data_IF_508984874008
#
_entry.id   IF_508984874008
#
_cell.length_a   1.000
_cell.length_b   1.000
_cell.length_c   1.000
_cell.angle_alpha   90.00
_cell.angle_beta   90.00
_cell.angle_gamma   90.00
#
_symmetry.space_group_name_H-M   'P 1'
#
loop_
_entity.id
_entity.type
_entity.pdbx_description
1 polymer ?
#
# COMPACT_ATOMS: atom_id res chain seq x y z
N UNK A 1 -41.01 51.00 -1.08
CA UNK A 1 -39.85 50.17 0.37
C UNK A 1 -39.83 49.06 0.12
N UNK A 2 -40.61 48.30 0.31
CA UNK A 2 -40.48 46.72 0.23
C UNK A 2 -39.83 46.16 -0.46
N UNK A 3 -39.78 46.05 -1.99
CA UNK A 3 -38.98 45.44 -2.81
C UNK A 3 -37.22 45.72 -2.77
N UNK A 4 -36.88 47.08 -2.28
CA UNK A 4 -35.70 46.94 -2.12
C UNK A 4 -35.00 46.18 -0.93
N UNK A 5 -35.60 45.97 0.42
CA UNK A 5 -35.44 44.74 1.30
C UNK A 5 -35.00 43.50 0.92
N UNK A 6 -35.88 43.28 0.31
CA UNK A 6 -35.90 41.88 -0.33
C UNK A 6 -34.70 41.31 -1.35
N UNK A 7 -34.28 42.49 -2.33
CA UNK A 7 -33.46 42.34 -3.07
C UNK A 7 -31.97 42.58 -2.51
N UNK A 8 -32.07 43.60 -1.10
CA UNK A 8 -30.85 42.98 -0.39
C UNK A 8 -30.69 42.08 0.36
N UNK A 9 -31.53 41.10 0.80
CA UNK A 9 -31.28 39.81 1.33
C UNK A 9 -31.11 39.04 0.23
N UNK A 10 -31.63 38.85 -0.62
CA UNK A 10 -31.07 37.50 -1.96
C UNK A 10 -29.69 37.95 -2.19
N UNK A 11 -29.31 39.43 -2.23
CA UNK A 11 -27.91 39.53 -2.60
C UNK A 11 -27.14 38.85 -1.22
N UNK A 12 -27.46 39.09 -0.02
CA UNK A 12 -26.82 38.68 0.89
C UNK A 12 -26.91 36.89 0.60
N UNK A 13 -27.25 36.71 0.47
CA UNK A 13 -28.09 34.91 0.48
C UNK A 13 -27.22 34.50 -0.39
N UNK A 14 -27.00 35.06 -1.73
CA UNK A 14 -26.02 34.83 -2.86
C UNK A 14 -25.13 34.82 -2.37
N UNK A 15 -24.02 36.02 -1.85
CA UNK A 15 -23.42 36.03 -0.86
C UNK A 15 -22.36 34.92 -0.31
N UNK A 16 -23.41 34.88 0.88
CA UNK A 16 -23.49 34.00 1.87
C UNK A 16 -23.19 32.20 0.81
N UNK A 17 -24.25 31.52 0.22
CA UNK A 17 -24.14 31.10 -0.53
C UNK A 17 -23.31 31.05 -1.16
N UNK A 18 -22.06 31.42 -2.24
CA UNK A 18 -21.19 31.27 -2.68
C UNK A 18 -19.76 31.06 -1.52
N UNK A 19 -19.87 31.98 -0.43
CA UNK A 19 -18.44 31.79 0.38
C UNK A 19 -18.76 30.36 1.06
N UNK A 20 -19.91 29.72 1.31
CA UNK A 20 -20.46 28.34 1.84
C UNK A 20 -19.65 27.48 0.85
N UNK A 21 -19.98 27.61 -0.57
CA UNK A 21 -19.67 27.05 -1.71
C UNK A 21 -18.23 26.48 -1.42
N UNK A 22 -17.16 28.04 -1.33
CA UNK A 22 -15.55 27.58 -1.62
C UNK A 22 -15.41 27.52 -0.45
N UNK A 23 -16.17 27.78 0.47
CA UNK A 23 -15.44 26.93 2.19
C UNK A 23 -15.50 25.52 1.78
N UNK A 24 -16.57 25.09 1.51
CA UNK A 24 -16.44 23.64 1.26
C UNK A 24 -15.67 22.65 0.62
N UNK A 25 -15.54 23.46 -1.10
CA UNK A 25 -14.27 22.85 -1.91
C UNK A 25 -13.17 22.93 -1.12
N UNK A 26 -12.62 23.68 -0.41
CA UNK A 26 -11.46 24.54 0.04
C UNK A 26 -11.32 22.69 0.67
N UNK A 27 -12.20 22.85 2.43
CA UNK A 27 -12.48 21.78 2.83
C UNK A 27 -12.03 20.67 2.39
N UNK A 28 -12.56 20.08 0.93
CA UNK A 28 -12.48 18.83 0.42
C UNK A 28 -11.01 18.68 0.24
N UNK A 29 -10.60 19.58 -0.57
CA UNK A 29 -9.15 19.64 -1.13
C UNK A 29 -8.20 19.30 0.47
N UNK A 30 -8.60 19.81 0.98
CA UNK A 30 -7.43 19.98 2.58
C UNK A 30 -7.90 18.64 3.29
N UNK A 31 -9.34 18.00 2.97
CA UNK A 31 -9.32 16.85 3.65
C UNK A 31 -9.87 15.87 2.94
N UNK A 32 -8.89 15.36 2.11
CA UNK A 32 -9.63 14.09 0.95
C UNK A 32 -10.42 12.76 1.94
N UNK A 33 -11.09 12.28 1.16
CA UNK A 33 -11.39 11.09 0.90
C UNK A 33 -11.33 10.05 0.23
N UNK A 34 -10.06 9.09 0.56
CA UNK A 34 -10.27 7.92 -0.05
C UNK A 34 -11.28 6.70 0.04
N UNK A 35 -11.98 6.58 -1.40
CA UNK A 35 -13.05 4.93 -1.47
C UNK A 35 -12.46 4.12 -2.73
N UNK A 36 -12.48 3.21 -1.90
CA UNK A 36 -12.50 1.34 -2.10
C UNK A 36 -13.48 0.62 -1.89
N UNK A 37 -13.81 -0.07 -3.10
CA UNK A 37 -14.69 -0.68 -3.77
C UNK A 37 -14.56 -1.97 -4.07
N UNK A 38 -15.07 -3.02 -3.42
CA UNK A 38 -14.24 -4.55 -4.21
C UNK A 38 -15.20 -4.66 -5.60
N UNK A 39 -15.96 -4.23 -6.13
CA UNK A 39 -16.50 -4.20 -6.93
C UNK A 39 -16.18 -4.02 -8.31
N UNK A 40 -15.07 -3.05 -7.86
CA UNK A 40 -14.61 -2.22 -9.02
C UNK A 40 -13.11 -2.18 -8.95
N UNK A 41 -12.26 -3.60 -8.69
CA UNK A 41 -11.33 -4.14 -8.62
C UNK A 41 -10.28 -2.95 -7.95
N UNK A 42 -10.71 -2.03 -7.01
CA UNK A 42 -10.03 -1.48 -6.55
C UNK A 42 -9.63 -1.68 -4.62
N UNK A 43 -9.68 -3.00 -4.76
CA UNK A 43 -9.48 -3.67 -3.24
C UNK A 43 -8.96 -4.88 -3.45
N UNK A 44 -8.07 -5.49 -2.58
CA UNK A 44 -7.86 -7.03 -2.42
C UNK A 44 -8.26 -7.80 -0.89
N UNK A 45 -8.71 -8.56 -1.37
CA UNK A 45 -9.54 -9.75 -0.47
C UNK A 45 -8.22 -10.51 -0.19
N UNK A 46 -7.06 -10.52 0.93
CA UNK A 46 -6.00 -11.21 0.86
C UNK A 46 -6.49 -12.40 2.34
N UNK A 47 -6.45 -13.45 2.04
CA UNK A 47 -6.42 -14.62 2.97
C UNK A 47 -4.75 -15.01 2.94
N UNK A 48 -4.80 -14.59 4.73
CA UNK A 48 -3.23 -14.87 5.13
C UNK A 48 -3.23 -15.61 6.58
N UNK A 49 -2.80 -16.53 6.91
CA UNK A 49 -2.12 -17.21 8.24
C UNK A 49 -0.89 -16.55 9.12
N UNK A 50 -1.16 -15.73 10.04
CA UNK A 50 -0.48 -15.37 11.09
C UNK A 50 0.05 -17.12 11.86
N UNK A 51 1.62 -16.55 12.23
CA UNK A 51 2.41 -17.77 12.71
C UNK A 51 2.15 -17.82 14.14
N UNK A 52 1.47 -16.42 14.86
CA UNK A 52 2.06 -16.37 16.70
C UNK A 52 0.38 -16.79 17.02
N UNK A 53 -0.68 -16.96 16.14
CA UNK A 53 -1.77 -17.67 16.41
C UNK A 53 -2.56 -18.84 15.51
N UNK A 54 -2.35 -19.59 15.39
CA UNK A 54 -2.65 -20.32 14.51
C UNK A 54 -3.58 -21.12 13.82
N UNK A 55 -4.64 -19.66 13.48
CA UNK A 55 -6.23 -18.95 13.21
C UNK A 55 -5.69 -18.26 11.51
N UNK A 56 -6.17 -19.26 10.54
CA UNK A 56 -6.75 -18.11 9.17
C UNK A 56 -7.52 -16.89 9.56
N UNK A 57 -6.79 -15.93 9.65
CA UNK A 57 -7.55 -14.72 9.40
C UNK A 57 -7.72 -14.30 8.49
N UNK A 58 -8.64 -13.49 7.93
CA UNK A 58 -8.91 -13.43 6.65
C UNK A 58 -8.70 -11.45 6.30
N UNK A 59 -7.96 -11.09 5.49
CA UNK A 59 -7.82 -9.46 5.95
C UNK A 59 -7.96 -8.81 4.57
N UNK A 60 -8.25 -7.53 5.01
CA UNK A 60 -9.11 -6.72 3.82
C UNK A 60 -7.52 -5.79 3.57
N UNK A 61 -7.02 -5.54 2.36
CA UNK A 61 -6.13 -4.55 1.97
C UNK A 61 -6.62 -3.32 0.87
N UNK A 62 -6.23 -2.44 1.52
CA UNK A 62 -6.18 -0.99 0.51
C UNK A 62 -4.74 -0.37 0.73
N UNK A 63 -4.50 0.19 -1.15
CA UNK A 63 -3.61 0.89 -1.34
C UNK A 63 -3.81 2.01 -1.80
N UNK A 64 -4.02 3.43 -0.91
CA UNK A 64 -3.47 4.02 -1.28
C UNK A 64 -3.07 4.64 -2.59
N UNK A 65 -3.55 5.24 -3.50
CA UNK A 65 -2.38 5.53 -4.94
C UNK A 65 -1.47 7.37 -4.07
N UNK A 66 -2.27 7.58 -2.80
CA UNK A 66 -1.56 8.71 -2.62
C UNK A 66 -0.97 8.73 -0.77
N UNK A 67 -0.27 9.29 -0.43
CA UNK A 67 0.15 8.87 1.03
C UNK A 67 -0.26 9.92 1.55
N UNK A 68 -1.64 9.85 2.16
CA UNK A 68 -1.99 10.78 3.25
C UNK A 68 -2.26 10.25 4.77
N UNK A 69 -2.32 11.63 5.26
CA UNK A 69 -2.11 11.12 6.82
C UNK A 69 -3.99 10.98 6.90
N UNK A 70 -4.14 9.32 7.37
CA UNK A 70 -5.46 9.01 7.05
C UNK A 70 -5.67 8.83 8.63
N UNK A 71 -6.90 9.18 9.57
CA UNK A 71 -7.31 9.52 10.63
C UNK A 71 -7.91 8.21 11.02
N UNK A 72 -8.81 7.57 10.39
CA UNK A 72 -9.46 6.53 10.41
C UNK A 72 -10.21 5.52 8.86
N UNK A 73 -10.43 4.65 9.34
CA UNK A 73 -11.19 4.29 7.87
C UNK A 73 -12.77 3.75 8.69
N UNK A 74 -13.46 3.83 7.60
CA UNK A 74 -15.15 3.35 7.40
C UNK A 74 -15.10 2.27 6.70
N UNK A 75 -15.01 0.92 6.95
CA UNK A 75 -15.75 -0.25 6.58
C UNK A 75 -16.96 -1.15 6.03
N UNK A 76 -17.53 -0.54 5.23
CA UNK A 76 -19.01 -0.74 4.44
C UNK A 76 -18.59 -2.28 4.33
N UNK A 77 -19.83 -3.39 4.80
CA UNK A 77 -19.59 -4.75 4.38
C UNK A 77 -21.00 -4.87 4.20
N UNK A 78 -21.38 -5.27 3.13
CA UNK A 78 -22.13 -6.34 2.51
C UNK A 78 -22.20 -7.66 2.18
N UNK A 79 -22.76 -8.40 3.15
CA UNK A 79 -23.29 -9.85 3.29
C UNK A 79 -24.30 -10.62 2.67
N UNK A 80 -24.04 -12.08 2.43
CA UNK A 80 -25.88 -12.53 2.36
C UNK A 80 -26.08 -12.82 4.10
N UNK A 81 -25.18 -13.26 4.55
CA UNK A 81 -25.75 -13.21 6.07
C UNK A 81 -24.85 -12.56 6.86
N UNK A 82 -25.77 -12.33 8.67
CA UNK A 82 -25.07 -11.76 9.82
C UNK A 82 -23.66 -12.19 9.96
N UNK A 83 -22.70 -11.60 9.61
CA UNK A 83 -21.35 -11.80 9.91
C UNK A 83 -21.08 -11.24 11.52
N UNK A 84 -20.79 -12.52 12.31
CA UNK A 84 -19.89 -12.58 13.56
C UNK A 84 -18.48 -12.13 13.27
N UNK A 85 -18.28 -10.49 12.96
CA UNK A 85 -17.21 -10.02 13.49
C UNK A 85 -16.72 -10.24 14.54
N UNK A 86 -15.16 -10.44 15.17
CA UNK A 86 -14.91 -10.82 16.47
C UNK A 86 -14.89 -9.42 16.44
N UNK A 87 -15.09 -9.25 17.97
CA UNK A 87 -15.09 -7.95 18.81
C UNK A 87 -13.82 -6.88 18.83
N UNK A 88 -12.61 -7.89 18.32
CA UNK A 88 -11.31 -7.28 17.74
C UNK A 88 -10.90 -6.87 16.26
N UNK A 89 -11.76 -6.51 15.48
CA UNK A 89 -10.99 -5.98 14.54
C UNK A 89 -9.81 -5.16 14.30
N UNK A 90 -8.64 -5.81 13.80
CA UNK A 90 -7.61 -4.72 13.56
C UNK A 90 -7.00 -4.03 13.07
N UNK A 91 -6.61 -2.67 12.62
CA UNK A 91 -5.89 -2.18 11.29
C UNK A 91 -4.71 -2.07 11.57
N UNK A 92 -3.60 -2.44 10.99
CA UNK A 92 -2.45 -2.54 10.39
C UNK A 92 -2.05 -1.88 9.21
N UNK A 93 -0.61 -0.94 9.45
CA UNK A 93 -0.03 -0.51 7.77
C UNK A 93 1.44 -1.03 7.30
N UNK A 94 1.63 -1.86 6.48
CA UNK A 94 2.49 -2.17 5.88
C UNK A 94 2.41 -2.63 4.44
N UNK A 95 3.32 -3.41 4.52
CA UNK A 95 3.29 -4.58 2.52
C UNK A 95 2.30 -5.36 2.89
N UNK A 96 2.00 -6.13 2.01
CA UNK A 96 1.27 -7.38 1.92
C UNK A 96 1.93 -8.19 2.31
N UNK A 97 3.48 -8.50 1.75
CA UNK A 97 4.72 -9.68 1.86
C UNK A 97 4.76 -9.70 3.32
N UNK A 98 4.32 -8.79 4.26
CA UNK A 98 4.65 -9.14 5.51
C UNK A 98 3.40 -10.25 6.39
N UNK A 99 2.29 -10.16 5.22
CA UNK A 99 1.50 -10.87 5.79
C UNK A 99 2.06 -12.50 5.16
N UNK A 100 2.89 -13.02 4.56
CA UNK A 100 3.29 -13.96 4.55
C UNK A 100 3.62 -14.77 6.08
N UNK A 101 3.59 -16.09 6.05
CA UNK A 101 3.77 -16.96 6.96
C UNK A 101 5.43 -17.10 6.54
N UNK A 102 6.49 -17.22 8.17
CA UNK A 102 7.52 -18.08 7.49
C UNK A 102 7.61 -19.05 7.12
N UNK A 103 8.69 -18.70 5.99
CA UNK A 103 9.23 -20.47 5.76
C UNK A 103 10.44 -20.57 6.78
N UNK A 104 11.27 -22.16 5.83
CA UNK A 104 12.35 -22.47 6.67
C UNK A 104 13.21 -21.28 6.35
N UNK A 105 14.42 -21.24 7.43
CA UNK A 105 15.24 -20.76 7.26
C UNK A 105 16.48 -20.95 6.41
N UNK A 106 16.59 -20.01 5.62
CA UNK A 106 18.24 -20.06 4.98
C UNK A 106 19.78 -20.14 5.27
N UNK A 107 20.54 -21.24 5.49
CA UNK A 107 21.45 -20.99 6.45
C UNK A 107 22.62 -21.24 5.79
N UNK A 108 22.42 -21.61 4.80
CA UNK A 108 23.95 -21.39 3.59
C UNK A 108 23.66 -20.74 2.29
N UNK A 109 24.36 -20.44 1.62
CA UNK A 109 24.78 -19.78 0.27
C UNK A 109 24.56 -20.95 -0.05
N UNK A 110 24.65 -21.85 -0.51
CA UNK A 110 23.85 -22.90 -1.39
C UNK A 110 22.46 -22.75 -1.64
N UNK A 111 21.87 -22.93 -0.31
CA UNK A 111 20.84 -22.63 -0.28
C UNK A 111 19.96 -21.25 -0.80
N UNK A 112 20.84 -20.38 -0.09
CA UNK A 112 20.08 -19.27 -0.92
C UNK A 112 19.92 -19.01 -2.25
N UNK A 113 21.13 -19.94 -2.99
CA UNK A 113 21.77 -19.55 -4.41
C UNK A 113 20.48 -20.02 -5.24
N UNK A 114 19.92 -21.41 -4.95
CA UNK A 114 18.68 -22.00 -5.58
C UNK A 114 17.34 -21.30 -5.57
N UNK A 115 17.01 -20.02 -4.58
CA UNK A 115 16.46 -19.26 -4.81
C UNK A 115 16.45 -18.24 -5.67
N UNK A 116 17.76 -17.40 -5.77
CA UNK A 116 17.89 -15.97 -6.18
C UNK A 116 18.19 -16.78 -8.06
N UNK A 117 18.77 -17.50 -8.03
CA UNK A 117 18.88 -18.65 -9.54
C UNK A 117 17.77 -19.85 -10.14
N UNK A 118 17.14 -19.83 -9.14
CA UNK A 118 16.05 -21.37 -9.87
C UNK A 118 15.66 -21.37 -10.92
N UNK A 119 15.67 -19.89 -12.00
CA UNK A 119 15.14 -20.36 -13.52
C UNK A 119 16.27 -19.78 -14.47
N UNK A 120 17.05 -19.54 -14.20
CA UNK A 120 18.71 -18.76 -14.40
C UNK A 120 19.24 -18.46 -13.80
N UNK A 121 20.68 -19.28 -14.23
CA UNK A 121 21.84 -19.26 -13.46
C UNK A 121 22.45 -18.37 -13.49
N UNK A 122 22.43 -17.02 -14.49
CA UNK A 122 23.08 -15.92 -14.54
C UNK A 122 21.97 -14.35 -14.08
N UNK A 123 21.01 -14.52 -13.99
CA UNK A 123 19.95 -13.50 -13.25
C UNK A 123 19.23 -13.47 -12.25
N UNK A 124 19.79 -12.86 -11.08
CA UNK A 124 19.33 -12.83 -9.67
C UNK A 124 17.70 -12.49 -9.67
N UNK A 125 17.20 -13.48 -9.26
CA UNK A 125 15.12 -13.24 -9.15
C UNK A 125 15.91 -11.78 -8.23
N UNK A 126 14.81 -10.69 -8.49
CA UNK A 126 14.80 -9.06 -8.06
C UNK A 126 15.33 -8.63 -8.48
N UNK A 127 16.69 -8.85 -9.43
CA UNK A 127 17.43 -7.82 -10.38
C UNK A 127 16.17 -6.82 -11.17
N UNK A 128 16.66 -5.34 -10.98
CA UNK A 128 16.03 -4.25 -11.28
C UNK A 128 16.71 -3.80 -12.87
N UNK A 129 15.94 -3.83 -13.32
CA UNK A 129 15.76 -2.94 -14.97
C UNK A 129 15.29 -1.63 -15.76
N UNK A 130 15.89 -1.10 -16.46
CA UNK A 130 14.84 -0.28 -17.10
C UNK A 130 15.20 -0.31 -18.64
N UNK A 131 14.11 -0.07 -19.83
CA UNK A 131 14.18 -0.26 -20.98
C UNK A 131 12.88 0.23 -20.85
N UNK A 132 12.59 1.41 -22.60
CA UNK A 132 11.53 1.46 -22.98
C UNK A 132 11.31 2.45 -22.30
N UNK A 133 11.43 3.21 -20.77
CA UNK A 133 11.12 3.79 -20.22
C UNK A 133 10.39 3.28 -19.12
N UNK A 134 9.80 2.08 -19.35
CA UNK A 134 9.93 1.26 -18.01
C UNK A 134 10.29 0.75 -17.74
N UNK A 135 10.18 0.25 -15.99
CA UNK A 135 11.16 -0.40 -15.08
C UNK A 135 10.49 -1.67 -15.36
N UNK A 136 11.60 -2.60 -14.61
CA UNK A 136 10.93 -4.33 -14.48
C UNK A 136 11.74 -4.96 -13.04
N UNK A 137 11.02 -5.68 -13.26
CA UNK A 137 12.20 -6.95 -11.94
C UNK A 137 11.54 -8.42 -12.00
N UNK A 138 12.99 -8.79 -12.44
CA UNK A 138 12.88 -10.05 -12.17
C UNK A 138 12.53 -11.32 -11.62
N UNK A 139 11.66 -11.94 -12.13
CA UNK A 139 11.29 -12.75 -10.93
C UNK A 139 10.13 -14.06 -11.70
N UNK A 140 10.91 -15.49 -11.05
CA UNK A 140 10.77 -16.66 -11.19
C UNK A 140 10.59 -16.86 -12.79
N UNK A 141 11.81 -16.23 -13.35
CA UNK A 141 12.02 -16.65 -15.15
C UNK A 141 11.31 -15.79 -15.99
N UNK A 142 10.54 -14.19 -15.04
CA UNK A 142 9.42 -13.92 -16.46
C UNK A 142 10.20 -12.25 -15.64
N UNK A 143 10.41 -11.11 -16.54
CA UNK A 143 10.30 -9.38 -16.27
C UNK A 143 8.89 -9.25 -16.12
N UNK A 144 9.15 -8.66 -15.14
CA UNK A 144 7.54 -7.84 -14.43
C UNK A 144 7.42 -6.21 -14.62
N UNK A 145 6.59 -5.89 -15.36
CA UNK A 145 6.65 -4.51 -15.75
C UNK A 145 6.03 -3.82 -14.39
N UNK A 146 6.58 -2.51 -13.79
CA UNK A 146 5.78 -1.92 -12.55
C UNK A 146 4.51 -0.79 -13.54
N UNK A 147 4.02 -0.74 -13.25
CA UNK A 147 2.68 0.11 -13.82
C UNK A 147 3.05 1.34 -13.38
N UNK A 148 4.13 2.37 -13.22
CA UNK A 148 4.32 3.43 -12.61
C UNK A 148 5.33 3.79 -12.12
N UNK A 149 6.29 4.43 -12.06
CA UNK A 149 6.98 4.53 -10.73
C UNK A 149 6.46 4.79 -10.18
N UNK A 150 5.15 5.46 -9.11
CA UNK A 150 4.40 5.57 -7.91
C UNK A 150 4.44 4.36 -7.42
N UNK A 151 4.40 3.26 -8.07
CA UNK A 151 4.29 1.79 -7.48
C UNK A 151 5.58 1.37 -7.00
N UNK A 152 6.41 1.94 -8.15
CA UNK A 152 8.01 1.28 -7.71
C UNK A 152 8.76 1.75 -6.19
N UNK A 153 7.92 3.54 -6.25
CA UNK A 153 8.63 3.71 -5.35
C UNK A 153 7.56 3.90 -3.34
N UNK A 154 6.54 3.58 -3.77
CA UNK A 154 5.28 2.81 -2.98
C UNK A 154 5.51 1.82 -2.24
N UNK A 155 6.40 0.61 -2.84
CA UNK A 155 7.27 -0.44 -2.48
C UNK A 155 8.52 -0.63 -2.86
N UNK A 156 8.91 0.49 -2.22
CA UNK A 156 10.28 0.92 -1.44
C UNK A 156 11.38 0.47 -2.47
N UNK A 157 11.47 -0.08 -2.89
CA UNK A 157 12.58 -0.24 -4.46
C UNK A 157 13.24 1.21 -4.61
N UNK A 158 14.63 0.95 -4.74
CA UNK A 158 15.50 1.82 -5.29
C UNK A 158 16.21 2.19 -6.31
N UNK A 159 15.50 3.19 -6.75
CA UNK A 159 16.45 3.90 -8.48
C UNK A 159 17.50 3.55 -8.82
N UNK A 160 18.32 3.67 -8.10
CA UNK A 160 19.56 4.02 -7.73
C UNK A 160 20.58 1.92 -8.11
N UNK A 161 19.13 1.01 -8.04
CA UNK A 161 19.81 -0.70 -7.88
C UNK A 161 18.84 -0.57 -9.56
N UNK A 162 18.53 0.38 -10.09
CA UNK A 162 18.15 0.32 -11.74
C UNK A 162 18.74 -0.07 -12.74
N UNK A 163 18.99 -1.15 -13.13
CA UNK A 163 20.15 -1.29 -14.41
C UNK A 163 19.48 -1.00 -15.47
N UNK A 164 19.92 0.31 -16.48
CA UNK A 164 19.39 0.83 -17.99
C UNK A 164 19.98 -0.17 -18.91
N UNK A 165 19.25 -0.77 -19.83
CA UNK A 165 19.29 -1.69 -20.96
C UNK A 165 19.06 -0.98 -22.09
N UNK A 166 20.09 -1.15 -22.78
CA UNK A 166 19.65 -0.50 -23.98
C UNK A 166 18.49 -1.26 -25.01
N UNK A 167 18.20 -0.85 -25.96
CA UNK A 167 16.67 -1.02 -26.43
C UNK A 167 16.55 -2.69 -27.22
N UNK A 168 17.92 -3.18 -27.58
CA UNK A 168 17.72 -4.35 -28.70
C UNK A 168 18.05 -5.61 -27.27
N UNK A 169 18.45 -4.92 -26.10
CA UNK A 169 18.57 -6.45 -25.22
C UNK A 169 17.53 -6.69 -25.27
N UNK A 170 16.03 -6.56 -25.27
CA UNK A 170 14.67 -7.14 -25.09
C UNK A 170 13.92 -8.16 -25.71
N UNK A 171 14.77 -8.30 -26.61
CA UNK A 171 14.29 -9.82 -27.82
C UNK A 171 14.10 -10.48 -26.61
N UNK A 172 14.71 -10.66 -25.85
CA UNK A 172 14.58 -12.11 -25.62
C UNK A 172 13.32 -12.41 -23.85
N UNK A 173 12.82 -11.21 -23.78
CA UNK A 173 12.11 -11.00 -22.63
C UNK A 173 10.61 -11.60 -22.25
N UNK A 174 10.73 -12.45 -21.31
CA UNK A 174 9.20 -13.30 -21.15
C UNK A 174 8.79 -12.68 -20.64
N UNK A 175 7.96 -11.97 -20.41
CA UNK A 175 6.85 -10.72 -19.76
C UNK A 175 6.30 -11.60 -19.19
N UNK A 176 6.26 -10.68 -17.45
CA UNK A 176 5.49 -11.62 -16.62
C UNK A 176 4.12 -10.45 -16.18
N UNK A 177 3.39 -10.79 -14.87
CA UNK A 177 2.74 -10.31 -14.61
C UNK A 177 2.47 -8.77 -14.01
N UNK A 178 1.73 -8.01 -14.55
CA UNK A 178 2.23 -6.09 -14.17
C UNK A 178 2.18 -6.07 -12.56
N UNK A 179 2.81 -5.65 -12.38
CA UNK A 179 2.93 -4.92 -10.66
C UNK A 179 2.22 -3.37 -10.67
N UNK A 180 1.32 -3.84 -9.36
CA UNK A 180 0.55 -2.58 -9.17
C UNK A 180 0.23 -2.39 -7.70
N UNK A 181 0.11 -1.52 -7.13
CA UNK A 181 -0.01 -0.87 -5.70
C UNK A 181 -0.84 -2.03 -4.66
N UNK A 182 -1.50 -3.34 -5.39
CA UNK A 182 -1.84 -4.29 -4.07
C UNK A 182 -0.81 -5.33 -4.75
N UNK A 183 -0.01 -5.33 -5.57
CA UNK A 183 0.69 -6.83 -5.58
C UNK A 183 1.34 -6.54 -4.39
N UNK A 184 1.73 -7.80 -3.92
CA UNK A 184 2.88 -7.95 -2.81
C UNK A 184 4.53 -7.70 -3.45
N UNK A 185 5.30 -7.88 -3.20
CA UNK A 185 6.88 -7.68 -3.35
C UNK A 185 7.06 -9.18 -3.90
N UNK A 186 7.59 -9.24 -5.50
CA UNK A 186 7.62 -10.15 -6.15
C UNK A 186 8.64 -11.13 -5.55
N UNK A 187 8.82 -12.65 -6.10
CA UNK A 187 9.82 -13.68 -5.44
C UNK A 187 11.26 -12.66 -5.83
N UNK A 188 12.23 -12.98 -4.91
CA UNK A 188 13.49 -12.23 -5.40
C UNK A 188 13.49 -10.98 -4.31
N UNK A 189 12.72 -10.98 -3.78
CA UNK A 189 12.39 -9.64 -3.06
C UNK A 189 13.33 -9.90 -1.43
N UNK A 190 14.50 -8.86 -1.23
CA UNK A 190 15.34 -9.02 0.14
C UNK A 190 14.31 -8.08 0.67
N UNK A 191 14.23 -8.65 1.93
CA UNK A 191 13.83 -7.48 3.04
C UNK A 191 14.57 -7.17 4.22
N UNK A 192 14.98 -6.50 4.73
CA UNK A 192 15.95 -5.64 5.68
C UNK A 192 15.31 -4.87 6.57
N UNK A 193 15.44 -5.59 8.14
CA UNK A 193 14.33 -5.13 9.27
C UNK A 193 15.33 -3.90 10.03
N UNK A 194 14.71 -3.08 10.69
CA UNK A 194 15.85 -1.71 11.47
C UNK A 194 16.64 -2.71 12.29
N UNK A 195 16.83 -3.37 12.90
CA UNK A 195 17.01 -4.27 14.03
C UNK A 195 18.39 -5.63 13.19
N UNK A 196 18.95 -5.57 11.44
CA UNK A 196 19.43 -5.77 10.65
C UNK A 196 19.23 -7.73 10.51
N UNK A 197 17.61 -7.90 10.32
CA UNK A 197 17.40 -8.82 10.61
C UNK A 197 17.05 -9.06 9.39
N UNK A 198 16.78 -10.35 7.77
CA UNK A 198 16.56 -10.14 6.60
C UNK A 198 15.65 -11.38 5.68
N UNK A 199 15.24 -10.92 5.26
CA UNK A 199 13.49 -12.23 4.81
C UNK A 199 13.91 -11.89 2.89
N UNK A 200 13.99 -13.22 2.31
CA UNK A 200 13.78 -13.50 1.49
C UNK A 200 12.22 -13.57 0.75
N UNK A 201 11.67 -12.74 0.14
CA UNK A 201 10.39 -13.27 -0.36
C UNK A 201 10.13 -14.17 -1.17
N UNK A 202 9.88 -15.37 -0.94
CA UNK A 202 9.50 -16.95 -2.11
C UNK A 202 8.58 -17.14 -1.81
N UNK A 203 7.59 -17.88 -3.32
CA UNK A 203 6.67 -18.84 -3.07
C UNK A 203 5.10 -17.55 -2.03
N UNK A 204 5.23 -16.47 -1.53
CA UNK A 204 3.93 -16.25 -0.69
C UNK A 204 4.74 -16.75 0.97
N UNK A 205 6.10 -17.00 0.78
CA UNK A 205 6.56 -17.04 2.49
C UNK A 205 7.82 -15.97 2.61
N UNK A 206 7.57 -16.00 3.85
CA UNK A 206 8.93 -14.74 3.97
C UNK A 206 10.23 -15.92 4.69
N UNK A 207 10.89 -16.47 3.99
CA UNK A 207 12.36 -17.14 4.20
C UNK A 207 13.08 -16.35 5.34
N UNK A 208 13.43 -16.37 6.19
CA UNK A 208 14.60 -15.91 7.16
C UNK A 208 15.38 -16.10 6.66
N UNK A 209 16.68 -15.19 6.57
CA UNK A 209 18.09 -15.37 6.07
C UNK A 209 19.20 -15.00 7.09
N UNK A 210 19.79 -16.16 7.47
CA UNK A 210 20.48 -16.30 8.96
C UNK A 210 21.66 -14.99 9.33
N UNK A 211 22.34 -14.55 8.22
CA UNK A 211 22.68 -13.24 7.86
C UNK A 211 23.47 -12.71 6.62
N UNK A 212 23.94 -11.20 6.70
CA UNK A 212 24.02 -10.37 5.04
C UNK A 212 25.15 -11.01 4.78
N UNK A 213 26.23 -11.46 5.12
CA UNK A 213 27.18 -12.24 4.76
C UNK A 213 27.03 -13.69 3.46
N UNK A 214 25.86 -14.08 3.86
CA UNK A 214 25.36 -15.47 2.83
C UNK A 214 24.71 -14.57 2.01
N UNK A 215 24.10 -13.42 2.15
CA UNK A 215 23.36 -12.86 0.76
C UNK A 215 24.74 -12.26 -0.26
N UNK A 216 25.84 -11.84 0.75
CA UNK A 216 27.01 -10.88 -0.63
C UNK A 216 27.39 -11.85 -1.19
N UNK A 217 27.78 -13.19 -0.19
CA UNK A 217 28.50 -14.48 -1.49
C UNK A 217 27.91 -14.85 -2.24
N UNK A 218 26.35 -15.01 -2.41
CA UNK A 218 25.77 -15.13 -3.67
C UNK A 218 25.06 -13.97 -4.78
N UNK A 219 25.21 -13.31 -4.04
CA UNK A 219 24.48 -11.68 -4.95
C UNK A 219 25.59 -10.16 -4.19
N UNK A 220 26.70 -10.25 -4.50
CA UNK A 220 27.54 -9.27 -3.68
C UNK A 220 26.53 -8.19 -4.31
N UNK A 221 25.98 -7.24 -5.07
CA UNK A 221 25.26 -6.11 -5.44
C UNK A 221 24.08 -6.30 -5.13
N UNK A 222 23.63 -6.78 -4.14
CA UNK A 222 22.01 -7.36 -3.75
C UNK A 222 21.39 -5.71 -3.46
N UNK A 223 20.37 -5.52 -3.51
CA UNK A 223 19.54 -4.03 -1.95
C UNK A 223 18.80 -5.16 -1.39
N UNK A 224 18.26 -4.45 -0.70
CA UNK A 224 16.98 -4.74 -0.05
C UNK A 224 15.96 -3.53 0.09
N UNK A 225 14.66 -4.13 0.58
CA UNK A 225 13.62 -3.23 1.04
C UNK A 225 13.41 -2.71 2.37
N UNK A 226 14.21 -1.50 2.90
CA UNK A 226 13.85 -1.65 4.44
C UNK A 226 12.54 -2.03 5.06
N UNK A 227 12.23 -2.42 6.34
CA UNK A 227 10.46 -2.59 6.84
C UNK A 227 11.10 -2.31 8.48
N UNK A 228 10.50 -1.48 9.09
CA UNK A 228 10.13 -1.72 10.12
C UNK A 228 10.41 -2.83 11.16
N UNK A 229 9.77 -4.01 11.33
CA UNK A 229 9.73 -5.14 11.65
C UNK A 229 9.36 -5.77 10.28
N UNK A 230 9.36 -6.96 10.93
CA UNK A 230 8.58 -8.32 10.12
C UNK A 230 7.37 -8.20 10.03
N UNK A 231 6.45 -7.73 11.14
CA UNK A 231 5.15 -8.24 10.62
C UNK A 231 4.33 -6.33 10.30
N UNK A 232 3.05 -6.46 10.40
CA UNK A 232 2.77 -4.78 9.64
C UNK A 232 2.78 -4.57 11.30
N UNK A 233 2.40 -3.36 10.73
CA UNK A 233 2.51 -2.19 12.50
C UNK A 233 1.16 -2.15 12.62
N UNK A 234 0.44 -2.56 14.03
CA UNK A 234 -0.32 -2.22 14.63
C UNK A 234 -0.83 -1.27 14.91
N UNK A 235 -1.43 0.20 13.92
CA UNK A 235 -2.24 1.47 13.95
C UNK A 235 -3.70 1.63 14.32
N UNK A 236 -4.31 0.74 14.64
CA UNK A 236 -5.42 0.99 15.32
C UNK A 236 -6.59 0.24 15.51
N UNK A 237 -7.58 0.23 16.20
CA UNK A 237 -8.84 -1.06 16.34
C UNK A 237 -10.40 -0.13 15.79
N UNK A 238 -10.47 -1.58 15.19
CA UNK A 238 -11.97 -1.39 14.81
C UNK A 238 -12.70 -1.30 15.35
N UNK A 239 -14.46 -0.93 15.53
CA UNK A 239 -15.05 -0.76 16.34
C UNK A 239 -16.39 -1.48 15.28
N UNK A 240 -17.61 -2.32 15.79
CA UNK A 240 -18.70 -2.48 15.59
C UNK A 240 -19.56 -1.07 15.46
N UNK A 241 -20.40 -0.62 14.90
CA UNK A 241 -21.51 -0.09 14.24
C UNK A 241 -22.55 -0.86 15.01
N UNK A 242 -23.45 -0.45 16.33
CA UNK A 242 -24.57 -0.85 17.25
C UNK A 242 -25.83 -1.28 15.99
N UNK A 243 -25.61 -0.27 15.45
CA UNK A 243 -27.05 -0.36 14.31
C UNK A 243 -26.89 -0.60 13.17
N UNK A 244 -25.61 -1.37 12.61
CA UNK A 244 -24.91 -1.94 11.19
C UNK A 244 -24.29 -2.37 11.07
N UNK A 245 -23.68 -2.98 9.91
CA UNK A 245 -22.39 -3.74 9.62
C UNK A 245 -21.51 -3.35 9.36
N UNK A 246 -21.15 -1.92 9.35
CA UNK A 246 -20.16 -0.66 9.59
C UNK A 246 -19.22 -0.77 10.50
N UNK A 247 -18.06 -1.08 10.35
CA UNK A 247 -16.61 -0.88 11.10
C UNK A 247 -15.98 0.09 11.23
N UNK A 248 -16.09 0.83 11.82
CA UNK A 248 -15.18 1.98 12.49
C UNK A 248 -13.79 2.04 12.64
N UNK A 249 -12.65 2.24 12.29
CA UNK A 249 -10.94 2.13 12.77
C UNK A 249 -10.97 3.68 12.72
N UNK A 250 -10.48 3.88 13.77
CA UNK A 250 -9.58 4.76 14.10
C UNK A 250 -7.90 4.74 14.69
N UNK A 251 -6.86 5.75 13.93
CA UNK A 251 -5.82 5.65 13.93
C UNK A 251 -5.03 6.76 14.91
N UNK A 252 -4.35 6.09 16.00
CA UNK A 252 -3.77 6.96 17.10
C UNK A 252 -2.69 8.29 16.35
N UNK A 253 -2.24 9.39 16.83
CA UNK A 253 -1.61 10.49 16.22
C UNK A 253 -0.24 9.58 15.95
N UNK A 254 0.10 9.10 17.06
CA UNK A 254 1.72 8.72 17.00
C UNK A 254 1.67 8.03 15.56
N UNK A 255 1.00 7.25 15.23
CA UNK A 255 0.68 6.58 14.06
C UNK A 255 0.96 7.57 12.70
N UNK A 256 0.65 8.67 12.65
CA UNK A 256 0.39 9.44 11.61
C UNK A 256 1.64 10.32 11.34
N UNK A 257 2.84 10.54 12.46
CA UNK A 257 3.69 11.05 12.35
C UNK A 257 5.19 10.63 12.29
N UNK A 258 5.08 9.23 12.51
CA UNK A 258 6.03 7.96 12.50
C UNK A 258 6.23 7.49 10.87
N UNK A 259 7.53 7.72 10.66
CA UNK A 259 7.60 6.49 9.59
C UNK A 259 7.46 5.12 9.14
N UNK A 260 6.24 4.76 9.09
CA UNK A 260 5.80 3.53 8.41
C UNK A 260 6.16 2.70 7.32
N UNK A 261 6.90 2.10 7.41
CA UNK A 261 7.15 1.03 5.90
C UNK A 261 6.23 0.93 4.81
N UNK A 262 5.53 0.96 3.97
CA UNK A 262 4.71 0.82 3.16
C UNK A 262 2.89 1.32 3.57
N UNK A 263 2.74 1.58 2.14
CA UNK A 263 1.54 2.33 1.83
C UNK A 263 0.03 1.11 2.30
N UNK A 264 -0.15 0.20 2.76
CA UNK A 264 -1.40 -0.76 2.24
C UNK A 264 -1.44 -0.96 4.15
N UNK A 265 -3.31 -0.35 4.16
CA UNK A 265 -3.58 -0.47 5.14
C UNK A 265 -4.33 -2.08 5.13
N UNK A 266 -4.29 -2.50 6.25
CA UNK A 266 -4.53 -3.95 6.24
C UNK A 266 -5.63 -4.16 7.37
N UNK A 267 -6.85 -4.78 7.12
CA UNK A 267 -7.81 -4.93 8.25
C UNK A 267 -8.06 -6.01 8.27
N UNK A 268 -7.74 -6.70 9.56
CA UNK A 268 -7.97 -8.04 10.11
C UNK A 268 -9.64 -8.08 10.69
N UNK A 269 -10.36 -8.94 9.74
CA UNK A 269 -12.10 -8.65 9.94
C UNK A 269 -12.45 -10.34 10.55
N UNK A 270 -11.33 -11.27 10.89
CA UNK A 270 -12.09 -12.49 11.72
C UNK A 270 -12.26 -13.73 10.78
N UNK A 271 -12.58 -14.68 11.07
CA UNK A 271 -12.15 -15.80 10.07
C UNK A 271 -13.67 -16.38 8.86
N UNK A 272 -13.97 -15.34 9.07
CA UNK A 272 -15.95 -15.06 8.26
C UNK A 272 -15.45 -14.63 6.51
N UNK A 273 -14.11 -14.19 6.44
CA UNK A 273 -14.26 -13.12 5.08
C UNK A 273 -15.22 -13.76 3.63
N UNK A 274 -15.04 -15.44 3.61
CA UNK A 274 -15.76 -15.89 2.53
C UNK A 274 -16.83 -15.37 2.11
N UNK A 275 -17.67 -15.13 3.63
CA UNK A 275 -18.83 -14.40 3.36
C UNK A 275 -19.54 -12.87 2.65
N UNK A 276 -18.16 -12.48 3.05
CA UNK A 276 -18.39 -11.10 2.03
C UNK A 276 -18.77 -11.07 1.02
N UNK A 277 -19.80 -10.49 0.38
CA UNK A 277 -19.92 -10.40 -1.31
C UNK A 277 -19.66 -9.03 -1.52
N UNK A 278 -20.12 -8.03 -1.08
CA UNK A 278 -19.12 -6.60 -1.65
C UNK A 278 -18.78 -5.93 0.23
N UNK A 279 -17.34 -5.09 0.04
CA UNK A 279 -16.75 -4.39 1.22
C UNK A 279 -16.31 -2.99 0.29
N UNK A 280 -16.57 -2.06 0.81
CA UNK A 280 -16.27 -0.49 0.80
C UNK A 280 -15.57 -0.47 1.87
N UNK A 281 -14.08 0.33 1.33
CA UNK A 281 -13.25 0.95 2.63
C UNK A 281 -13.31 2.51 2.55
N UNK A 282 -13.72 3.42 3.07
CA UNK A 282 -13.54 4.42 3.26
C UNK A 282 -12.12 5.12 4.31
N UNK A 283 -11.10 5.70 3.32
CA UNK A 283 -9.67 6.22 4.34
C UNK A 283 -10.30 7.24 4.15
N UNK A 284 -10.66 7.99 5.90
CA UNK A 284 -10.81 9.41 5.57
C UNK A 284 -9.32 10.42 6.46
N UNK A 285 -8.79 11.67 6.23
CA UNK A 285 -8.20 12.45 6.99
C UNK A 285 -8.39 12.79 8.11
N UNK A 286 -9.82 13.53 8.23
CA UNK A 286 -10.56 14.06 9.21
C UNK A 286 -10.84 13.35 10.54
N UNK A 287 -10.57 14.14 11.49
CA UNK A 287 -10.75 13.57 13.16
C UNK A 287 -10.70 14.88 14.26
N UNK A 288 -11.47 15.83 14.09
CA UNK A 288 -11.03 17.22 14.62
C UNK A 288 -10.18 18.18 14.04
N UNK A 289 -10.98 19.27 14.07
CA UNK A 289 -9.65 20.11 13.69
C UNK A 289 -8.15 19.85 13.67
N UNK A 290 -7.64 19.02 12.87
CA UNK A 290 -6.42 19.39 12.91
C UNK A 290 -5.51 20.31 11.83
N UNK A 291 -4.82 21.40 12.45
CA UNK A 291 -4.26 22.16 11.21
C UNK A 291 -2.83 21.34 10.81
N UNK A 292 -2.36 20.24 11.27
CA UNK A 292 -1.46 19.79 10.74
C UNK A 292 -1.53 19.36 9.16
N UNK A 293 -2.66 18.51 8.75
CA UNK A 293 -3.66 18.05 7.93
C UNK A 293 -3.26 18.98 6.72
N UNK A 294 -3.85 19.95 6.69
CA UNK A 294 -3.91 21.10 5.44
C UNK A 294 -2.41 20.78 4.93
N UNK A 295 -1.64 20.75 5.76
CA UNK A 295 -0.01 21.14 5.32
C UNK A 295 0.61 19.78 4.39
N UNK A 296 0.37 18.89 5.17
CA UNK A 296 0.55 17.85 4.74
C UNK A 296 -0.01 17.36 3.28
N UNK A 297 -0.85 17.69 3.36
CA UNK A 297 -2.45 17.38 2.01
C UNK A 297 -1.82 18.35 1.46
N UNK A 298 -1.44 19.55 1.46
CA UNK A 298 -0.97 20.41 0.42
C UNK A 298 0.53 20.23 -0.28
N UNK A 299 1.16 19.72 0.75
CA UNK A 299 2.44 19.17 -0.25
C UNK A 299 2.82 18.43 -0.95
N UNK A 300 1.45 16.78 -0.43
CA UNK A 300 1.56 15.99 -1.46
C UNK A 300 1.04 16.66 -2.76
N UNK A 301 -0.41 17.08 -2.57
CA UNK A 301 -0.93 18.09 -3.72
C UNK A 301 -0.14 18.45 -5.00
N UNK A 302 1.08 19.53 -3.95
CA UNK A 302 1.75 19.91 -4.87
C UNK A 302 2.84 18.95 -5.63
N UNK A 303 3.38 17.89 -5.04
CA UNK A 303 4.57 17.18 -5.14
C UNK A 303 3.40 16.30 -6.33
N UNK A 304 2.21 15.94 -6.67
CA UNK A 304 1.50 15.37 -7.64
C UNK A 304 1.28 16.33 -9.00
N UNK A 305 0.90 17.54 -8.46
CA UNK A 305 0.89 18.36 -9.69
C UNK A 305 2.16 18.56 -10.49
N UNK A 306 3.06 18.62 -9.90
CA UNK A 306 4.64 19.58 -10.61
C UNK A 306 4.76 17.81 -11.33
N UNK A 307 4.62 15.99 -10.82
CA UNK A 307 4.72 15.22 -11.22
C UNK A 307 4.39 15.02 -12.47
N UNK A 308 2.72 15.45 -12.59
CA UNK A 308 1.58 15.43 -13.74
C UNK A 308 2.28 16.29 -14.88
N UNK A 309 2.35 17.70 -14.75
CA UNK A 309 3.03 18.38 -15.29
C UNK A 309 4.62 18.49 -16.16
N UNK A 310 5.45 17.41 -15.47
CA UNK A 310 6.87 17.34 -15.55
C UNK A 310 6.68 16.41 -16.94
N UNK A 311 5.91 15.29 -16.56
CA UNK A 311 5.65 14.59 -17.82
C UNK A 311 4.73 15.12 -18.96
N UNK A 312 3.81 16.30 -18.78
CA UNK A 312 3.28 16.66 -20.26
C UNK A 312 4.28 17.53 -20.71
N UNK A 313 5.40 18.76 -20.05
CA UNK A 313 6.17 19.17 -20.66
C UNK A 313 7.33 18.15 -21.63
N UNK A 314 7.67 17.13 -20.93
CA UNK A 314 7.99 15.96 -21.87
C UNK A 314 7.99 15.13 -22.92
N UNK A 315 6.57 15.51 -23.20
CA UNK A 315 5.44 15.10 -24.38
C UNK A 315 5.77 15.85 -25.48
#
# INVERSE_FOLDING_TARGET
MQKSKYQKINNLLVVLAGLFLVLFIGLRILYPKDHFDSTKNNMTVVAAKFETEQKQRGYLAVAPQIEHNFYSAKIEIVSEKDLKFDDEAIAFKGFMAQLYPLGEEIVTAEELREFIFSNDEEIPNGTLISTKGAVYIYSRGKWRPFLGAQIFENLKFDWSRVTALKHDAVGGFQEGERIIFRTPHPDGTIFKTKDDNFFLSWEEKLLPIKSEEIIKSVWEDYYSVTIEQRSPMKIGECKKSSISNNLKCFFPKEYRTREISGNMFIFSLGEELDKITKSKVTLGTFNVFDLENPKITLSVNKKRMIEKYSQEILK
#
